data_IF_831458180259
#
_entry.id   IF_831458180259
#
_cell.length_a   1.000
_cell.length_b   1.000
_cell.length_c   1.000
_cell.angle_alpha   90.00
_cell.angle_beta   90.00
_cell.angle_gamma   90.00
#
_symmetry.space_group_name_H-M   'P 1'
#
loop_
_entity.id
_entity.type
_entity.pdbx_description
1 polymer ?
#
# COMPACT_ATOMS: atom_id res chain seq x y z
N UNK A 1 14.07 18.10 -2.73
CA UNK A 1 12.53 19.04 -2.97
C UNK A 1 11.53 18.36 -1.56
N UNK A 2 11.14 19.13 -1.43
CA UNK A 2 10.39 19.26 -0.03
C UNK A 2 9.08 18.70 -0.95
N UNK A 3 9.00 17.27 -0.35
CA UNK A 3 8.21 16.50 0.09
C UNK A 3 7.15 16.22 0.76
N UNK A 4 7.23 17.43 1.90
CA UNK A 4 6.24 17.14 3.18
C UNK A 4 6.66 16.02 3.85
N UNK A 5 7.39 14.96 3.74
CA UNK A 5 7.83 13.91 4.25
C UNK A 5 9.32 13.70 5.24
N UNK A 6 9.55 13.14 6.13
CA UNK A 6 10.40 13.29 6.65
C UNK A 6 11.20 11.65 6.08
N UNK A 7 12.59 11.95 6.36
CA UNK A 7 13.11 11.36 5.98
C UNK A 7 12.69 9.05 6.03
N UNK A 8 13.01 9.56 7.49
CA UNK A 8 11.85 7.70 7.93
C UNK A 8 10.92 7.68 6.91
N UNK A 9 9.85 8.64 6.96
CA UNK A 9 8.36 8.15 6.62
C UNK A 9 8.53 8.24 5.00
N UNK A 10 9.38 8.78 4.60
CA UNK A 10 9.61 8.25 2.93
C UNK A 10 10.51 6.59 2.70
N UNK A 11 11.69 6.52 3.51
CA UNK A 11 12.19 5.16 3.79
C UNK A 11 10.88 4.14 3.92
N UNK A 12 9.89 4.56 5.17
CA UNK A 12 8.99 3.33 4.92
C UNK A 12 7.77 3.47 4.48
N UNK A 13 7.30 4.59 4.02
CA UNK A 13 6.68 4.23 2.33
C UNK A 13 6.75 3.85 1.22
N UNK A 14 8.11 4.40 1.39
CA UNK A 14 9.09 3.20 -0.21
C UNK A 14 9.18 2.05 -0.15
N UNK A 15 9.45 1.41 1.23
CA UNK A 15 9.79 -0.22 1.81
C UNK A 15 7.96 -0.70 1.48
N UNK A 16 6.82 -0.03 1.52
CA UNK A 16 5.49 -0.67 1.16
C UNK A 16 5.73 -0.84 -0.32
N UNK A 17 5.46 0.25 -1.00
CA UNK A 17 6.16 0.69 -2.26
C UNK A 17 6.92 -0.27 -2.67
N UNK A 18 7.67 -1.18 -2.90
CA UNK A 18 8.69 -2.03 -3.05
C UNK A 18 7.91 -3.46 -3.29
N UNK A 19 7.29 -3.87 -1.90
CA UNK A 19 6.81 -4.88 -1.94
C UNK A 19 5.16 -4.99 -2.60
N UNK A 20 4.68 -3.80 -2.88
CA UNK A 20 3.52 -4.28 -3.51
C UNK A 20 3.52 -3.79 -4.71
N UNK A 21 4.67 -2.80 -5.60
CA UNK A 21 4.58 -2.89 -7.01
C UNK A 21 5.57 -4.03 -7.72
N UNK A 22 4.91 -4.45 -8.83
CA UNK A 22 5.85 -5.49 -9.60
C UNK A 22 6.26 -4.90 -11.06
N UNK A 23 5.79 -3.83 -11.40
CA UNK A 23 5.63 -3.01 -12.55
C UNK A 23 6.60 -1.54 -11.93
N UNK A 24 7.40 -0.97 -12.69
CA UNK A 24 8.58 0.14 -12.40
C UNK A 24 7.53 0.96 -12.65
N UNK A 25 6.93 1.26 -13.84
CA UNK A 25 5.89 2.62 -13.74
C UNK A 25 4.80 2.91 -12.85
N UNK A 26 4.37 1.23 -12.40
CA UNK A 26 3.43 1.69 -11.28
C UNK A 26 3.99 2.28 -10.31
N UNK A 27 4.58 2.47 -9.66
CA UNK A 27 5.66 2.38 -8.64
C UNK A 27 4.77 4.22 -7.83
N UNK A 28 4.85 4.86 -8.96
CA UNK A 28 4.67 6.35 -8.88
C UNK A 28 3.14 6.07 -8.28
N UNK A 29 2.35 5.80 -8.80
CA UNK A 29 0.62 5.53 -8.91
C UNK A 29 0.08 4.97 -7.73
N UNK A 30 1.04 3.54 -7.17
CA UNK A 30 0.84 3.04 -5.79
C UNK A 30 0.90 3.91 -4.81
N UNK A 31 1.96 4.67 -5.11
CA UNK A 31 2.76 5.95 -3.54
C UNK A 31 1.42 6.59 -3.65
N UNK A 32 1.06 7.15 -5.23
CA UNK A 32 -0.07 8.20 -4.77
C UNK A 32 -1.04 7.75 -4.24
N UNK A 33 -1.93 6.68 -4.25
CA UNK A 33 -2.82 6.03 -3.79
C UNK A 33 -2.17 6.51 -2.08
N UNK A 34 -1.07 5.71 -1.66
CA UNK A 34 -1.15 5.69 -0.16
C UNK A 34 -0.78 7.33 0.34
N UNK A 35 -0.41 8.19 -0.11
CA UNK A 35 0.23 9.46 -0.25
C UNK A 35 -1.30 10.15 0.13
N UNK A 36 -2.22 9.90 -0.89
CA UNK A 36 -3.85 10.11 -0.71
C UNK A 36 -4.36 9.57 0.70
N UNK A 37 -4.22 8.72 0.50
CA UNK A 37 -4.93 8.32 2.22
C UNK A 37 -4.27 8.56 3.38
N UNK A 38 -2.68 9.33 3.07
CA UNK A 38 -2.24 9.91 4.47
C UNK A 38 -2.41 11.00 4.44
N UNK A 39 -3.05 11.83 3.49
CA UNK A 39 -3.34 13.38 3.42
C UNK A 39 -4.95 13.08 3.65
N UNK A 40 -5.52 12.05 4.28
CA UNK A 40 -6.94 11.79 4.71
C UNK A 40 -7.43 12.70 3.42
N UNK A 41 -7.32 12.17 2.37
CA UNK A 41 -8.11 12.69 0.75
C UNK A 41 -8.99 11.56 0.38
N UNK A 42 -9.34 10.55 1.31
CA UNK A 42 -9.58 9.68 0.30
C UNK A 42 -11.19 8.98 1.35
N UNK A 43 -12.41 9.74 1.17
CA UNK A 43 -13.09 9.63 2.33
C UNK A 43 -13.93 7.82 2.31
N UNK A 44 -13.77 7.50 1.03
CA UNK A 44 -14.19 6.44 1.54
C UNK A 44 -13.37 5.38 1.97
N UNK A 45 -12.13 5.54 2.42
CA UNK A 45 -11.54 4.54 3.24
C UNK A 45 -11.63 5.39 5.07
N UNK A 46 -12.48 6.09 5.18
CA UNK A 46 -12.69 6.20 6.85
C UNK A 46 -11.77 6.94 7.56
N UNK A 47 -10.66 7.50 6.90
CA UNK A 47 -9.59 7.83 7.69
C UNK A 47 -7.99 7.69 7.06
N UNK A 48 -7.15 7.59 7.29
CA UNK A 48 -5.25 7.78 7.10
C UNK A 48 -5.22 6.32 7.14
N UNK A 49 -5.85 5.37 7.43
CA UNK A 49 -5.68 3.66 6.49
C UNK A 49 -4.94 3.40 5.67
N UNK A 50 -3.74 2.85 5.75
CA UNK A 50 -3.35 2.80 4.83
C UNK A 50 -3.51 1.69 3.86
N UNK A 51 -4.18 0.45 4.64
CA UNK A 51 -4.73 -0.70 4.60
C UNK A 51 -3.69 -1.94 3.49
N UNK A 52 -2.14 -1.49 3.67
CA UNK A 52 -1.29 -2.41 3.22
C UNK A 52 -0.47 -3.80 3.38
N UNK A 53 -1.48 -4.34 2.68
CA UNK A 53 -0.73 -5.73 3.37
C UNK A 53 0.20 -6.40 3.20
N UNK A 54 1.21 -5.67 2.99
CA UNK A 54 2.81 -6.02 3.09
C UNK A 54 3.11 -5.87 4.61
N UNK A 55 2.66 -4.63 4.91
CA UNK A 55 2.71 -4.55 6.57
C UNK A 55 2.03 -5.33 7.36
N UNK A 56 1.03 -6.05 6.97
CA UNK A 56 0.35 -6.97 7.99
C UNK A 56 1.41 -8.64 7.49
N UNK A 57 1.87 -8.43 6.79
CA UNK A 57 2.44 -9.54 6.42
C UNK A 57 4.00 -9.86 7.41
N UNK A 58 4.64 -8.82 6.70
CA UNK A 58 5.89 -7.84 7.78
C UNK A 58 5.45 -8.41 9.71
N UNK A 59 4.73 -7.73 10.01
CA UNK A 59 3.83 -7.55 11.60
C UNK A 59 3.92 -9.56 11.96
N UNK A 60 3.37 -10.33 10.84
CA UNK A 60 2.81 -11.68 11.10
C UNK A 60 4.19 -12.23 10.94
N UNK A 61 4.87 -12.36 10.10
CA UNK A 61 6.02 -12.82 9.17
C UNK A 61 6.90 -13.34 10.48
N UNK A 62 7.94 -14.34 10.21
CA UNK A 62 8.73 -15.53 11.37
C UNK A 62 9.77 -16.15 10.21
N UNK A 63 10.52 -16.02 10.61
CA UNK A 63 11.77 -17.34 9.59
C UNK A 63 11.14 -18.08 9.14
N UNK A 64 11.36 -18.43 7.57
CA UNK A 64 10.58 -19.47 6.95
C UNK A 64 9.46 -18.89 6.02
N UNK A 65 8.71 -17.88 6.73
CA UNK A 65 7.15 -17.44 6.00
C UNK A 65 7.31 -15.83 6.75
N UNK A 66 7.97 -15.01 5.81
CA UNK A 66 8.42 -13.79 5.92
C UNK A 66 6.92 -13.09 5.47
N UNK A 67 6.80 -13.06 4.30
CA UNK A 67 5.50 -12.84 3.36
C UNK A 67 4.35 -14.01 3.41
N UNK A 68 4.02 -14.14 4.77
CA UNK A 68 2.50 -15.18 4.68
C UNK A 68 1.11 -14.80 3.83
N UNK A 69 0.68 -15.33 3.53
CA UNK A 69 -0.30 -14.77 2.90
C UNK A 69 -1.78 -15.25 3.25
N UNK A 70 -3.00 -14.50 3.93
CA UNK A 70 -4.07 -15.07 4.58
C UNK A 70 -4.70 -15.66 3.37
N UNK A 71 -5.75 -16.74 3.70
CA UNK A 71 -6.50 -16.68 3.06
C UNK A 71 -7.92 -16.20 2.96
N UNK A 72 -8.13 -15.13 3.29
CA UNK A 72 -9.11 -14.21 3.17
C UNK A 72 -8.91 -12.92 4.29
N UNK A 73 -9.33 -11.93 3.68
CA UNK A 73 -8.95 -10.07 3.92
C UNK A 73 -9.27 -9.82 5.42
N UNK A 74 -10.14 -10.92 6.50
CA UNK A 74 -10.75 -10.38 7.06
C UNK A 74 -9.50 -11.33 8.09
N UNK A 75 -8.52 -11.60 7.89
CA UNK A 75 -7.17 -12.54 8.89
C UNK A 75 -6.35 -11.80 9.05
N UNK A 76 -6.14 -10.47 7.85
CA UNK A 76 -5.38 -9.53 8.82
C UNK A 76 -5.88 -8.32 9.78
N UNK A 77 -6.90 -8.32 10.07
CA UNK A 77 -7.64 -7.45 11.18
C UNK A 77 -7.71 -8.15 12.67
N UNK A 78 -6.93 -9.39 12.43
CA UNK A 78 -6.38 -10.54 13.82
C UNK A 78 -4.95 -10.30 13.64
N UNK A 79 -4.15 -9.73 12.96
CA UNK A 79 -2.86 -9.39 13.38
C UNK A 79 -2.60 -8.10 14.09
N UNK A 80 -2.41 -8.15 15.73
CA UNK A 80 -2.42 -7.16 16.66
C UNK A 80 -0.42 -6.33 16.35
N UNK A 81 -0.61 -5.38 15.80
CA UNK A 81 0.65 -5.14 15.80
C UNK A 81 0.56 -3.60 15.63
N UNK A 82 1.70 -2.80 15.88
CA UNK A 82 1.78 -1.38 15.50
C UNK A 82 2.22 -1.23 13.89
N UNK A 83 2.67 -2.21 13.39
CA UNK A 83 2.64 -2.33 12.10
C UNK A 83 1.47 -2.64 10.82
N UNK A 84 0.20 -3.29 11.50
CA UNK A 84 -0.91 -3.17 10.92
C UNK A 84 -1.79 -1.92 10.60
N UNK A 85 -1.59 -2.06 9.28
CA UNK A 85 -2.12 -0.99 8.92
C UNK A 85 -3.64 -0.75 8.86
N UNK A 86 -4.43 -1.76 8.85
CA UNK A 86 -5.81 -2.16 8.80
C UNK A 86 -6.46 -1.66 10.25
N UNK A 87 -5.85 -1.84 10.89
CA UNK A 87 -6.10 -1.11 12.47
C UNK A 87 -5.35 0.23 13.21
N UNK A 88 -4.25 0.65 12.50
CA UNK A 88 -3.68 1.54 13.23
C UNK A 88 -3.61 2.47 11.77
N UNK A 89 -3.84 4.29 11.95
CA UNK A 89 -3.60 4.88 10.85
C UNK A 89 -2.43 5.74 10.81
N UNK A 90 -2.23 5.68 9.30
CA UNK A 90 -1.17 6.19 9.24
C UNK A 90 0.51 5.36 8.34
N UNK A 91 1.39 5.87 8.67
CA UNK A 91 2.19 4.69 8.38
C UNK A 91 2.89 3.81 9.48
N UNK A 92 3.38 2.25 9.46
CA UNK A 92 3.94 1.40 10.44
C UNK A 92 4.66 2.24 11.24
N UNK A 93 5.47 2.05 12.02
CA UNK A 93 6.86 2.39 13.18
C UNK A 93 8.03 2.57 12.04
N UNK A 94 7.98 1.62 11.35
CA UNK A 94 9.30 1.79 10.20
C UNK A 94 9.56 1.30 9.19
N UNK A 95 10.39 1.04 8.42
CA UNK A 95 10.78 0.41 7.09
C UNK A 95 10.22 -1.61 7.51
N UNK A 96 9.29 -1.48 6.33
CA UNK A 96 9.15 -3.47 6.47
C UNK A 96 10.27 -4.03 5.17
N UNK A 97 11.14 -3.48 4.55
CA UNK A 97 11.84 -3.94 3.53
C UNK A 97 13.03 -2.87 2.95
N UNK A 98 14.53 -3.06 2.33
CA UNK A 98 14.97 -2.37 1.78
C UNK A 98 14.33 -1.68 0.39
N UNK A 99 14.31 -0.89 0.32
CA UNK A 99 13.37 -0.05 -0.93
C UNK A 99 14.36 0.11 -1.76
N UNK A 100 14.71 0.04 -3.19
CA UNK A 100 15.13 0.62 -3.88
C UNK A 100 15.29 2.24 -4.20
N UNK A 101 15.77 2.13 -5.01
CA UNK A 101 16.01 3.67 -5.49
C UNK A 101 14.71 4.68 -6.39
N UNK A 102 14.12 3.57 -7.11
CA UNK A 102 12.69 3.84 -7.81
C UNK A 102 11.70 4.07 -6.75
N UNK A 103 11.59 3.28 -5.85
CA UNK A 103 10.85 3.07 -5.14
C UNK A 103 11.08 4.77 -3.72
N UNK A 104 12.11 5.00 -3.54
CA UNK A 104 12.43 5.92 -2.70
C UNK A 104 11.66 7.18 -3.40
N UNK A 105 11.97 7.17 -5.07
CA UNK A 105 11.94 8.46 -5.44
C UNK A 105 10.17 8.32 -5.37
N UNK A 106 9.20 7.36 -6.26
CA UNK A 106 8.10 7.70 -6.34
C UNK A 106 7.63 8.00 -5.25
N UNK A 107 7.93 7.47 -3.58
CA UNK A 107 7.56 7.71 -2.56
C UNK A 107 7.18 9.29 -2.09
N UNK A 108 8.72 9.93 -2.62
CA UNK A 108 8.91 11.53 -2.37
C UNK A 108 8.50 12.39 -3.21
N UNK A 109 7.81 11.43 -4.53
CA UNK A 109 7.50 12.69 -5.97
C UNK A 109 6.65 11.48 -6.12
N UNK A 110 4.98 11.57 -5.80
CA UNK A 110 4.23 10.51 -6.51
C UNK A 110 3.78 10.90 -7.69
N UNK A 111 2.89 10.49 -8.28
CA UNK A 111 1.83 10.47 -9.39
C UNK A 111 0.81 11.47 -8.44
N UNK A 112 0.90 12.79 -9.56
CA UNK A 112 -0.06 13.45 -9.47
C UNK A 112 -1.49 12.89 -9.32
N UNK A 113 -2.66 12.15 -8.51
CA UNK A 113 -3.82 11.47 -8.90
C UNK A 113 -4.76 11.72 -7.96
N UNK A 114 -6.01 11.25 -8.19
CA UNK A 114 -6.76 11.17 -7.02
C UNK A 114 -7.44 9.93 -7.02
N UNK A 115 -6.59 8.80 -6.87
CA UNK A 115 -6.73 7.37 -6.59
C UNK A 115 -6.81 7.31 -5.10
N UNK A 116 -7.40 6.24 -5.01
CA UNK A 116 -7.41 6.01 -3.34
C UNK A 116 -7.31 4.39 -3.07
N UNK A 117 -7.54 3.46 -4.41
CA UNK A 117 -7.77 2.11 -4.66
C UNK A 117 -6.90 1.33 -5.69
N UNK A 118 -6.49 0.30 -5.74
CA UNK A 118 -5.99 -0.48 -6.45
C UNK A 118 -6.18 -1.82 -6.24
N UNK A 119 -6.52 -2.59 -7.41
CA UNK A 119 -6.34 -4.23 -7.04
C UNK A 119 -5.53 -4.86 -8.41
N UNK A 120 -4.87 -6.25 -7.62
CA UNK A 120 -4.10 -6.90 -9.16
C UNK A 120 -4.89 -7.28 -9.74
N UNK A 121 -4.72 -6.88 -11.29
CA UNK A 121 -5.14 -7.60 -12.42
C UNK A 121 -4.92 -9.27 -12.66
N UNK A 122 -4.21 -9.82 -11.77
CA UNK A 122 -3.49 -11.23 -12.31
C UNK A 122 -2.96 -11.16 -13.43
N UNK A 123 -2.27 -9.63 -14.41
CA UNK A 123 -1.73 -10.40 -15.41
C UNK A 123 -0.36 -9.24 -15.50
N UNK A 124 1.01 -9.80 -15.61
CA UNK A 124 2.34 -9.27 -15.45
C UNK A 124 2.77 -8.11 -14.32
N UNK A 125 1.44 -8.71 -13.25
CA UNK A 125 1.71 -8.39 -11.92
C UNK A 125 1.31 -6.31 -12.32
N UNK A 126 0.30 -6.28 -12.97
CA UNK A 126 -0.05 -4.70 -13.47
C UNK A 126 -1.68 -4.95 -12.31
N UNK A 127 -1.60 -3.76 -11.87
CA UNK A 127 -3.16 -3.26 -11.09
C UNK A 127 -3.85 -2.11 -11.77
N UNK A 128 -5.30 -2.17 -11.63
CA UNK A 128 -6.13 -1.12 -11.87
C UNK A 128 -6.34 -0.35 -11.21
N UNK A 129 -6.26 0.83 -11.27
CA UNK A 129 -6.91 2.03 -9.97
C UNK A 129 -8.18 2.52 -10.05
N UNK A 130 -8.43 3.04 -8.71
CA UNK A 130 -9.97 3.54 -8.46
C UNK A 130 -9.74 5.13 -7.71
N UNK A 131 -10.41 6.08 -7.87
CA UNK A 131 -10.54 6.58 -6.94
C UNK A 131 -11.90 6.90 -5.32
N UNK A 132 -13.10 5.65 -6.22
CA UNK A 132 -13.85 5.64 -5.05
C UNK A 132 -14.07 3.99 -4.90
N UNK A 133 -14.71 3.97 -3.60
CA UNK A 133 -14.82 2.38 -3.12
C UNK A 133 -15.83 1.99 -4.38
N UNK A 134 -16.92 2.57 -5.06
CA UNK A 134 -17.42 1.91 -5.65
C UNK A 134 -16.85 1.50 -7.45
N UNK A 135 -15.94 2.23 -7.55
CA UNK A 135 -15.38 1.96 -8.69
C UNK A 135 -14.39 0.65 -8.83
N UNK A 136 -13.93 0.84 -6.86
CA UNK A 136 -13.07 -0.66 -6.25
C UNK A 136 -13.62 -1.74 -6.39
N UNK A 137 -14.58 -1.78 -6.10
CA UNK A 137 -15.64 -2.73 -6.06
C UNK A 137 -15.86 -3.37 -7.24
N UNK A 138 -16.36 -2.32 -8.28
CA UNK A 138 -16.33 -2.44 -9.85
C UNK A 138 -15.18 -3.19 -9.89
N UNK A 139 -14.14 -3.18 -10.04
CA UNK A 139 -12.96 -3.49 -10.40
C UNK A 139 -12.40 -5.20 -9.70
N UNK A 140 -12.34 -4.99 -8.65
CA UNK A 140 -12.89 -5.93 -7.72
C UNK A 140 -13.51 -7.34 -8.57
N UNK A 141 -15.23 -7.06 -8.97
CA UNK A 141 -15.91 -8.23 -9.46
C UNK A 141 -14.76 -8.41 -10.49
N UNK A 142 -14.10 -7.72 -11.43
CA UNK A 142 -13.73 -8.37 -12.56
C UNK A 142 -12.25 -8.94 -12.19
N UNK A 143 -11.28 -8.43 -11.34
CA UNK A 143 -10.32 -9.01 -11.45
C UNK A 143 -10.10 -9.62 -9.89
N UNK A 144 -10.64 -9.46 -9.12
CA UNK A 144 -10.40 -10.14 -7.82
C UNK A 144 -10.26 -11.01 -7.51
N UNK A 145 -10.29 -11.72 -7.72
CA UNK A 145 -10.16 -13.49 -7.70
C UNK A 145 -9.14 -14.13 -8.49
N UNK A 146 -8.08 -13.33 -8.88
CA UNK A 146 -6.73 -13.43 -9.59
C UNK A 146 -5.46 -13.84 -8.62
#
# INVERSE_FOLDING_TARGET
ADSGMSLQDAVTLASIVEREAVQADERPLIASVYRNRLANACPDVGGTYLQADPTVQYARGRAGDWWWKPQSIEEYAFVQSPYNTYLNPGLPPGPIASPGLSALEAAVNPAQTAYCFFVATGEDGRHVFARTLAEHEANVAIYGGQ
#
